data_IF_888023440450
#
_entry.id   IF_888023440450
#
_cell.length_a   1.000
_cell.length_b   1.000
_cell.length_c   1.000
_cell.angle_alpha   90.00
_cell.angle_beta   90.00
_cell.angle_gamma   90.00
#
_symmetry.space_group_name_H-M   'P 1'
#
loop_
_entity.id
_entity.type
_entity.pdbx_description
1 polymer ?
#
# COMPACT_ATOMS: atom_id res chain seq x y z
N UNK A 1 56.13 9.33 -6.51
CA UNK A 1 54.99 8.56 -6.67
C UNK A 1 53.67 9.08 -6.80
N UNK A 2 53.46 9.65 -7.26
CA UNK A 2 52.02 10.50 -6.59
C UNK A 2 50.69 9.61 -7.34
N UNK A 3 50.41 8.52 -6.77
CA UNK A 3 49.20 7.98 -7.22
C UNK A 3 47.58 8.63 -7.28
N UNK A 4 47.49 9.64 -7.69
CA UNK A 4 46.40 10.40 -7.46
C UNK A 4 46.18 10.68 -9.17
N UNK A 5 45.46 9.23 -9.66
CA UNK A 5 45.23 8.90 -11.23
C UNK A 5 43.86 9.52 -11.07
N UNK A 6 43.92 11.06 -11.67
CA UNK A 6 42.69 11.77 -11.85
C UNK A 6 41.73 10.89 -12.37
N UNK A 7 40.29 10.39 -12.11
CA UNK A 7 39.34 9.60 -12.99
C UNK A 7 39.18 10.49 -13.94
N UNK A 8 39.52 9.83 -15.23
CA UNK A 8 38.91 10.45 -16.67
C UNK A 8 37.70 10.68 -16.60
N UNK A 9 36.92 11.46 -16.80
CA UNK A 9 35.62 12.21 -17.52
C UNK A 9 35.51 11.70 -18.92
N UNK A 10 34.72 10.74 -19.16
CA UNK A 10 34.18 10.49 -20.91
C UNK A 10 32.75 11.28 -21.22
N UNK A 11 31.99 12.32 -19.79
CA UNK A 11 31.09 12.70 -20.67
C UNK A 11 31.45 14.09 -19.81
N UNK A 12 30.42 15.13 -20.47
CA UNK A 12 30.24 16.68 -20.06
C UNK A 12 29.17 16.89 -18.82
N UNK A 13 28.37 15.64 -18.59
CA UNK A 13 27.49 15.74 -17.50
C UNK A 13 28.07 15.63 -16.34
N UNK A 14 27.21 17.00 -15.64
CA UNK A 14 27.93 17.01 -13.71
C UNK A 14 27.27 15.98 -13.43
N UNK A 15 26.75 15.19 -13.57
CA UNK A 15 26.15 13.61 -12.76
C UNK A 15 27.89 12.79 -13.02
N UNK A 16 28.38 13.16 -13.72
CA UNK A 16 29.69 12.17 -14.32
C UNK A 16 30.75 12.83 -12.78
N UNK A 17 30.74 13.73 -12.95
CA UNK A 17 31.66 14.74 -11.71
C UNK A 17 31.45 14.83 -10.48
N UNK A 18 29.81 14.61 -10.44
CA UNK A 18 29.15 14.27 -9.26
C UNK A 18 29.93 12.87 -8.42
N UNK A 19 29.66 11.84 -9.10
CA UNK A 19 29.74 10.51 -9.01
C UNK A 19 30.96 10.29 -8.95
N UNK A 20 32.24 10.95 -8.97
CA UNK A 20 33.57 10.50 -8.88
C UNK A 20 34.26 11.23 -8.03
N UNK A 21 33.45 12.34 -7.19
CA UNK A 21 33.39 12.50 -5.64
C UNK A 21 33.05 11.52 -4.78
N UNK A 22 32.07 10.89 -4.95
CA UNK A 22 31.25 9.64 -3.94
C UNK A 22 31.98 8.61 -4.37
N UNK A 23 32.33 7.98 -4.88
CA UNK A 23 32.88 6.53 -5.64
C UNK A 23 34.22 6.34 -5.68
N UNK A 24 34.72 5.58 -5.32
CA UNK A 24 36.25 5.13 -5.02
C UNK A 24 36.40 4.32 -7.17
N UNK A 25 37.83 4.37 -7.32
CA UNK A 25 37.99 3.92 -8.90
C UNK A 25 37.36 2.50 -8.92
N UNK A 26 36.94 2.21 -8.38
CA UNK A 26 36.28 0.79 -8.87
C UNK A 26 34.86 1.24 -9.36
N UNK A 27 34.26 1.43 -8.20
CA UNK A 27 32.78 1.63 -8.61
C UNK A 27 32.10 2.76 -9.62
N UNK A 28 33.34 3.68 -9.53
CA UNK A 28 33.11 4.80 -10.20
C UNK A 28 33.36 4.39 -11.56
N UNK A 29 34.01 3.67 -12.19
CA UNK A 29 34.08 2.82 -13.60
C UNK A 29 32.62 2.34 -13.74
N UNK A 30 31.97 1.21 -13.24
CA UNK A 30 30.95 0.64 -13.71
C UNK A 30 30.00 1.40 -13.85
N UNK A 31 29.42 2.69 -12.77
CA UNK A 31 28.68 3.93 -13.14
C UNK A 31 29.03 5.10 -13.75
N UNK A 32 30.42 4.83 -14.22
CA UNK A 32 30.92 5.63 -15.35
C UNK A 32 29.97 5.07 -16.99
N UNK A 33 30.89 3.83 -16.98
CA UNK A 33 29.92 2.86 -18.35
C UNK A 33 28.47 3.51 -18.42
N UNK A 34 27.72 3.01 -17.43
CA UNK A 34 26.21 3.26 -17.36
C UNK A 34 25.84 4.68 -17.78
N UNK A 35 26.58 6.05 -16.94
CA UNK A 35 26.52 6.89 -17.52
C UNK A 35 26.69 7.50 -18.91
N UNK A 36 28.08 7.00 -19.29
CA UNK A 36 28.23 6.88 -20.78
C UNK A 36 27.46 6.47 -21.83
N UNK A 37 26.92 5.34 -21.30
CA UNK A 37 25.87 4.56 -22.18
C UNK A 37 24.43 5.00 -22.25
N UNK A 38 24.05 5.53 -21.09
CA UNK A 38 22.93 6.70 -21.05
C UNK A 38 23.51 7.84 -22.07
N UNK A 39 24.35 8.67 -22.23
CA UNK A 39 24.85 9.74 -22.83
C UNK A 39 24.76 9.69 -24.41
N UNK A 40 25.28 8.37 -24.98
CA UNK A 40 24.48 7.58 -26.18
C UNK A 40 23.59 7.39 -26.55
N UNK A 41 22.77 6.68 -26.00
CA UNK A 41 21.47 6.24 -26.53
C UNK A 41 20.27 7.19 -25.64
N UNK A 42 20.45 7.67 -24.61
CA UNK A 42 19.17 8.25 -23.93
C UNK A 42 19.13 9.99 -24.02
N UNK A 43 18.10 10.88 -24.50
CA UNK A 43 18.25 11.80 -24.15
C UNK A 43 17.50 12.51 -22.51
N UNK A 44 18.68 13.59 -22.81
CA UNK A 44 17.81 14.08 -21.26
C UNK A 44 16.92 15.18 -21.60
N UNK A 45 15.79 15.10 -20.38
CA UNK A 45 14.60 15.66 -20.67
C UNK A 45 14.40 16.85 -19.65
N UNK A 46 15.06 16.66 -18.51
CA UNK A 46 14.94 17.71 -17.80
C UNK A 46 16.41 17.80 -16.95
N UNK A 47 16.51 18.57 -16.44
CA UNK A 47 17.31 19.25 -14.72
C UNK A 47 16.86 19.47 -14.52
N UNK A 48 15.97 19.29 -13.06
CA UNK A 48 14.89 20.01 -11.91
C UNK A 48 16.36 20.46 -10.67
N UNK A 49 16.58 21.92 -10.42
CA UNK A 49 17.14 22.43 -9.13
C UNK A 49 16.18 22.39 -8.18
N UNK A 50 15.24 21.99 -8.23
CA UNK A 50 14.46 22.16 -7.10
C UNK A 50 14.27 21.58 -5.68
N UNK A 51 15.73 20.20 -5.46
CA UNK A 51 15.88 20.02 -4.65
C UNK A 51 17.02 19.73 -4.41
N UNK A 52 18.02 19.48 -3.93
CA UNK A 52 19.51 18.80 -3.19
C UNK A 52 18.83 17.27 -2.87
N UNK A 53 19.72 16.23 -3.56
CA UNK A 53 20.18 16.84 -4.78
C UNK A 53 19.77 16.95 -5.68
N UNK A 54 20.77 17.22 -7.12
CA UNK A 54 19.91 17.67 -8.37
C UNK A 54 19.53 15.82 -9.01
N UNK A 55 18.21 16.45 -9.41
CA UNK A 55 17.99 15.09 -9.99
C UNK A 55 18.14 15.10 -11.59
N UNK A 56 18.58 13.80 -11.99
CA UNK A 56 18.30 14.41 -13.78
C UNK A 56 17.41 13.20 -13.64
N UNK A 57 16.71 13.64 -14.81
CA UNK A 57 15.43 12.42 -15.20
C UNK A 57 16.00 12.33 -16.64
N UNK A 58 16.29 10.80 -16.57
CA UNK A 58 16.78 10.34 -18.06
C UNK A 58 15.67 9.10 -18.47
N UNK A 59 14.87 9.22 -19.97
CA UNK A 59 14.66 8.55 -20.42
C UNK A 59 15.33 7.61 -21.11
N UNK A 60 14.96 6.11 -20.79
CA UNK A 60 15.55 5.12 -21.73
C UNK A 60 14.27 5.18 -22.85
N UNK A 61 14.78 4.92 -23.92
CA UNK A 61 13.88 4.86 -25.20
C UNK A 61 13.34 6.12 -25.66
N UNK A 62 14.16 6.55 -26.95
CA UNK A 62 13.64 7.83 -28.00
C UNK A 62 12.47 8.03 -28.08
N UNK A 63 11.58 8.36 -26.96
CA UNK A 63 10.50 8.51 -27.30
C UNK A 63 10.42 9.85 -26.34
N UNK A 64 10.46 11.26 -26.51
CA UNK A 64 10.10 12.07 -26.09
C UNK A 64 8.87 12.90 -26.83
N UNK A 65 7.97 11.79 -27.12
CA UNK A 65 6.62 12.10 -27.56
C UNK A 65 6.20 13.34 -27.39
N UNK A 66 6.33 14.11 -27.54
CA UNK A 66 4.93 15.61 -27.13
C UNK A 66 3.73 14.52 -26.89
N UNK A 67 2.41 15.51 -26.19
CA UNK A 67 1.39 14.80 -25.90
C UNK A 67 0.87 14.57 -27.12
N UNK A 68 1.22 15.44 -28.23
CA UNK A 68 0.67 15.26 -29.55
C UNK A 68 0.85 14.32 -30.24
N UNK A 69 2.55 13.65 -29.84
CA UNK A 69 2.77 12.45 -30.75
C UNK A 69 1.97 11.28 -29.83
N UNK A 70 2.29 11.68 -28.39
CA UNK A 70 1.60 10.44 -27.90
C UNK A 70 0.10 10.00 -28.35
N UNK A 71 -0.46 10.65 -28.52
CA UNK A 71 -2.35 10.75 -28.96
C UNK A 71 -2.10 9.79 -30.42
N UNK A 72 -1.34 10.43 -31.27
CA UNK A 72 -1.40 10.16 -32.60
C UNK A 72 -0.53 8.32 -32.46
N UNK A 73 0.19 8.17 -31.80
CA UNK A 73 0.59 6.51 -31.69
C UNK A 73 -0.74 5.74 -31.06
N UNK A 74 -1.67 6.19 -30.21
CA UNK A 74 -2.31 5.12 -29.77
C UNK A 74 -3.21 5.40 -29.97
N UNK A 75 -3.30 6.27 -31.31
CA UNK A 75 -4.64 6.47 -32.31
C UNK A 75 -4.57 5.63 -33.54
N UNK A 76 -2.96 5.63 -33.85
CA UNK A 76 -2.49 4.35 -34.83
C UNK A 76 -2.79 2.59 -34.16
N UNK A 77 -2.54 2.61 -32.83
CA UNK A 77 -2.34 1.42 -32.20
C UNK A 77 -4.12 0.71 -32.04
N UNK A 78 -5.06 1.93 -31.57
CA UNK A 78 -6.50 1.02 -31.47
C UNK A 78 -7.15 1.28 -32.51
N UNK A 79 -6.43 2.02 -33.94
CA UNK A 79 -6.92 2.18 -35.17
C UNK A 79 -8.14 2.88 -35.24
N UNK A 80 -8.58 3.84 -34.12
CA UNK A 80 -9.21 4.49 -33.80
C UNK A 80 -8.93 6.42 -33.11
N UNK A 81 -9.75 7.16 -33.37
CA UNK A 81 -9.55 8.32 -33.15
C UNK A 81 -9.93 8.46 -31.51
N UNK A 82 -9.12 9.25 -31.03
CA UNK A 82 -9.95 9.70 -29.59
C UNK A 82 -10.86 10.77 -29.43
N UNK A 83 -11.55 10.19 -28.91
CA UNK A 83 -13.24 11.15 -28.48
C UNK A 83 -12.71 12.10 -27.65
N UNK A 84 -13.09 13.94 -28.11
CA UNK A 84 -12.86 15.13 -27.38
C UNK A 84 -13.04 15.13 -26.28
N UNK A 85 -14.66 14.24 -26.01
CA UNK A 85 -15.04 14.97 -24.91
C UNK A 85 -15.52 13.21 -24.27
N UNK A 86 -15.51 12.89 -23.11
CA UNK A 86 -15.63 11.50 -22.51
C UNK A 86 -16.37 11.52 -21.18
N UNK A 87 -17.68 11.74 -20.65
CA UNK A 87 -18.31 11.32 -19.78
C UNK A 87 -18.40 10.49 -19.00
N UNK A 88 -17.45 10.70 -18.03
CA UNK A 88 -17.11 9.50 -16.79
C UNK A 88 -18.39 9.60 -15.53
N UNK A 89 -19.01 8.47 -15.83
CA UNK A 89 -20.11 8.41 -14.41
C UNK A 89 -18.89 7.78 -13.67
N UNK A 90 -19.20 8.37 -11.70
CA UNK A 90 -18.28 7.59 -11.18
C UNK A 90 -18.98 5.85 -10.91
N UNK A 91 -18.04 4.91 -11.02
CA UNK A 91 -18.40 3.36 -10.95
C UNK A 91 -19.70 3.52 -9.91
N UNK A 92 -20.37 2.53 -10.11
CA UNK A 92 -21.49 2.05 -9.22
C UNK A 92 -21.40 1.83 -7.93
N UNK A 93 -21.63 2.18 -6.45
CA UNK A 93 -20.84 1.82 -5.34
C UNK A 93 -21.71 0.50 -5.31
N UNK A 94 -20.26 -0.28 -5.54
CA UNK A 94 -20.93 -1.80 -5.15
C UNK A 94 -20.46 -2.12 -3.93
N UNK A 95 -20.98 -3.20 -3.23
CA UNK A 95 -20.89 -3.73 -1.28
C UNK A 95 -19.42 -4.79 -1.32
N UNK A 96 -18.63 -4.53 -1.48
CA UNK A 96 -17.29 -5.52 -1.40
C UNK A 96 -17.93 -6.33 -0.73
N UNK A 97 -17.11 -7.72 -0.86
CA UNK A 97 -17.23 -8.54 0.57
C UNK A 97 -15.65 -8.17 1.52
N UNK A 98 -15.94 -7.60 2.74
CA UNK A 98 -15.61 -7.03 3.46
C UNK A 98 -15.67 -5.63 3.93
N UNK A 99 -16.77 -4.71 3.21
CA UNK A 99 -17.32 -3.47 3.47
C UNK A 99 -18.36 -3.84 4.98
N UNK A 100 -18.28 -4.72 6.29
CA UNK A 100 -18.69 -5.24 7.04
C UNK A 100 -18.60 -3.99 8.10
N UNK A 101 -19.77 -3.89 8.31
CA UNK A 101 -19.76 -2.54 9.43
C UNK A 101 -18.55 -2.72 11.02
N UNK A 102 -17.93 -1.81 11.23
CA UNK A 102 -16.99 -1.50 12.28
C UNK A 102 -17.28 -2.90 13.32
N UNK A 103 -16.45 -3.49 13.56
CA UNK A 103 -16.72 -4.69 14.71
C UNK A 103 -16.75 -3.70 16.55
N UNK A 104 -17.73 -3.89 16.81
CA UNK A 104 -18.24 -3.14 18.07
C UNK A 104 -17.33 -3.46 18.91
N UNK A 105 -16.47 -2.41 20.22
CA UNK A 105 -15.70 -2.59 21.52
C UNK A 105 -16.33 -2.98 22.11
N UNK A 106 -15.75 -3.98 23.04
CA UNK A 106 -16.18 -4.85 24.57
C UNK A 106 -16.91 -3.67 25.26
N UNK A 107 -17.06 -2.61 25.30
CA UNK A 107 -17.82 -1.61 26.39
C UNK A 107 -19.00 -1.54 25.39
N UNK A 108 -19.44 -1.13 24.19
CA UNK A 108 -20.52 -1.08 22.90
C UNK A 108 -21.15 -2.50 23.35
N UNK A 109 -20.53 -3.63 23.12
CA UNK A 109 -21.47 -4.73 22.70
C UNK A 109 -21.85 -4.97 24.48
N UNK A 110 -21.09 -4.49 25.91
CA UNK A 110 -21.57 -4.50 26.70
C UNK A 110 -22.92 -3.52 27.46
N UNK A 111 -22.60 -2.47 26.84
CA UNK A 111 -24.37 -1.78 26.88
C UNK A 111 -24.93 -1.87 26.16
N UNK A 112 -25.06 -2.67 24.84
CA UNK A 112 -26.17 -3.10 24.17
C UNK A 112 -26.85 -4.57 25.10
N UNK A 113 -26.16 -5.20 25.34
CA UNK A 113 -26.68 -6.21 26.21
C UNK A 113 -27.52 -5.53 27.66
N UNK A 114 -26.69 -4.41 28.45
CA UNK A 114 -27.43 -3.84 29.10
C UNK A 114 -28.97 -2.92 28.90
N UNK A 115 -28.97 -2.41 27.60
CA UNK A 115 -30.31 -1.68 27.10
C UNK A 115 -31.17 -2.79 26.70
N UNK A 116 -30.95 -4.37 26.31
CA UNK A 116 -32.19 -5.36 26.24
C UNK A 116 -32.79 -5.46 27.35
N UNK A 117 -34.45 -5.65 26.98
CA UNK A 117 -35.29 -5.76 28.48
C UNK A 117 -34.58 -7.06 28.95
N UNK A 118 -34.65 -7.06 30.56
CA UNK A 118 -34.98 -8.47 31.53
C UNK A 118 -35.94 -9.30 30.80
N UNK A 119 -35.41 -10.76 30.63
CA UNK A 119 -36.59 -11.63 30.69
C UNK A 119 -37.05 -12.66 32.11
N UNK A 120 -37.51 -13.41 31.86
CA UNK A 120 -37.96 -13.73 33.52
C UNK A 120 -37.96 -15.78 32.53
N UNK A 121 -36.95 -16.27 32.64
CA UNK A 121 -36.24 -17.22 32.84
C UNK A 121 -37.29 -18.31 33.06
N UNK A 122 -37.86 -19.55 32.23
CA UNK A 122 -38.87 -19.89 32.62
C UNK A 122 -37.85 -21.54 33.89
N UNK A 123 -36.62 -21.57 33.82
CA UNK A 123 -35.74 -22.79 34.52
C UNK A 123 -35.69 -22.29 36.29
N UNK A 124 -35.52 -20.92 36.08
CA UNK A 124 -34.93 -20.77 37.47
C UNK A 124 -35.96 -19.73 37.74
N UNK A 125 -36.94 -18.85 36.66
CA UNK A 125 -38.54 -18.17 37.60
C UNK A 125 -37.89 -16.50 37.67
N UNK A 126 -36.60 -16.40 37.20
CA UNK A 126 -35.96 -14.72 38.06
C UNK A 126 -35.61 -14.10 36.11
N UNK A 127 -35.76 -12.79 36.67
CA UNK A 127 -35.39 -12.01 35.40
C UNK A 127 -33.88 -11.67 35.31
N UNK A 128 -33.57 -11.66 34.34
CA UNK A 128 -31.82 -11.50 33.45
C UNK A 128 -31.67 -11.97 32.33
N UNK A 129 -30.74 -11.24 31.94
CA UNK A 129 -29.91 -11.35 30.83
C UNK A 129 -29.73 -13.36 30.27
N UNK A 130 -30.72 -13.82 30.77
CA UNK A 130 -30.31 -15.43 30.56
C UNK A 130 -31.89 -16.19 30.05
N UNK A 131 -31.94 -17.46 29.59
CA UNK A 131 -32.82 -17.89 29.32
C UNK A 131 -32.60 -19.28 29.98
N UNK A 132 -33.61 -20.16 30.29
CA UNK A 132 -33.89 -21.72 30.08
C UNK A 132 -32.61 -22.75 29.46
N UNK A 133 -32.03 -21.95 28.49
CA UNK A 133 -31.01 -22.98 27.58
C UNK A 133 -29.61 -22.63 28.16
N UNK A 134 -29.37 -21.19 29.08
CA UNK A 134 -27.96 -20.48 29.54
C UNK A 134 -27.76 -20.53 30.74
N UNK A 135 -29.18 -20.81 31.75
CA UNK A 135 -29.61 -20.27 33.46
C UNK A 135 -28.01 -21.20 33.92
N UNK A 136 -27.70 -20.44 34.75
CA UNK A 136 -26.49 -20.88 35.47
C UNK A 136 -27.04 -21.43 36.79
N UNK A 137 -28.27 -21.44 37.38
CA UNK A 137 -28.56 -21.70 38.53
C UNK A 137 -28.60 -23.12 38.62
N UNK A 138 -28.59 -24.07 37.66
CA UNK A 138 -28.93 -25.34 37.85
C UNK A 138 -27.78 -25.88 36.80
N UNK A 139 -26.85 -25.36 36.27
CA UNK A 139 -25.80 -25.89 36.24
C UNK A 139 -24.65 -25.89 37.39
N UNK A 140 -25.05 -24.98 37.98
CA UNK A 140 -23.50 -25.24 39.49
C UNK A 140 -24.44 -26.20 40.50
N UNK A 141 -25.81 -26.34 40.58
CA UNK A 141 -26.49 -28.04 41.25
C UNK A 141 -26.05 -29.14 40.74
N UNK A 142 -26.33 -29.00 39.42
CA UNK A 142 -25.55 -30.25 38.61
C UNK A 142 -24.11 -30.50 38.93
N UNK A 143 -23.31 -29.43 38.62
CA UNK A 143 -21.55 -29.26 39.11
C UNK A 143 -21.35 -29.59 40.45
N UNK A 144 -22.20 -29.64 41.60
CA UNK A 144 -22.27 -29.58 43.12
C UNK A 144 -22.56 -30.97 43.33
N UNK A 145 -23.34 -31.95 42.60
CA UNK A 145 -23.90 -33.08 42.54
C UNK A 145 -22.49 -34.28 41.71
N UNK A 146 -22.31 -33.85 41.09
CA UNK A 146 -21.02 -34.38 40.46
C UNK A 146 -20.25 -34.38 40.78
N UNK A 147 -19.39 -33.18 41.63
CA UNK A 147 -18.61 -33.75 42.80
C UNK A 147 -18.50 -34.15 44.16
N UNK A 148 -19.61 -34.34 44.76
CA UNK A 148 -20.26 -35.07 45.97
C UNK A 148 -20.49 -36.77 45.16
N UNK A 149 -20.36 -37.46 44.09
CA UNK A 149 -20.47 -38.23 43.36
C UNK A 149 -19.05 -38.65 42.81
N UNK A 150 -18.01 -37.89 42.90
CA UNK A 150 -16.59 -38.42 42.88
C UNK A 150 -15.68 -38.24 43.96
N UNK A 151 -16.31 -38.10 45.41
CA UNK A 151 -15.66 -38.30 46.44
C UNK A 151 -16.10 -39.75 47.11
N UNK A 152 -17.29 -40.65 46.56
CA UNK A 152 -17.55 -42.10 46.58
C UNK A 152 -16.56 -43.03 46.06
#
# INVERSE_FOLDING_TARGET
MDYNTTAKMKTEWSLEKHASTIFTDGAFKEIQEQIQEAYNHCSLVSISNDSSPEVYKIFADGVVTSTAQKKKIMEEFYGAEAPQEVDVQPPEVVSTKGSGSRLPSRAEKALKVKSKPLRQCKKCQEWGYHDSRNCNKFTEKEKLRSRRNSDV
#
